data_IF_819875799960
#
_entry.id   IF_819875799960
#
_cell.length_a   1.000
_cell.length_b   1.000
_cell.length_c   1.000
_cell.angle_alpha   90.00
_cell.angle_beta   90.00
_cell.angle_gamma   90.00
#
_symmetry.space_group_name_H-M   'P 1'
#
loop_
_entity.id
_entity.type
_entity.pdbx_description
1 polymer ?
#
# COMPACT_ATOMS: atom_id res chain seq x y z
N UNK A 1 -4.29 16.89 -9.82
CA UNK A 1 -4.76 15.87 -9.62
C UNK A 1 -5.73 15.87 -10.95
N UNK A 2 -5.70 14.27 -11.76
CA UNK A 2 -7.05 14.34 -13.09
C UNK A 2 -7.98 15.41 -13.23
N UNK A 3 -8.96 15.35 -12.08
CA UNK A 3 -9.98 16.18 -11.78
C UNK A 3 -9.59 17.51 -11.67
N UNK A 4 -8.45 18.34 -11.69
CA UNK A 4 -8.10 19.65 -11.98
C UNK A 4 -7.87 19.49 -9.90
N UNK A 5 -7.98 18.64 -9.18
CA UNK A 5 -8.15 19.55 -7.46
C UNK A 5 -6.68 19.30 -7.18
N UNK A 6 -6.06 20.59 -6.64
CA UNK A 6 -5.08 20.99 -6.02
C UNK A 6 -4.67 20.77 -4.74
N UNK A 7 -3.57 19.77 -4.38
CA UNK A 7 -3.27 19.71 -3.44
C UNK A 7 -1.74 20.25 -2.92
N UNK A 8 -1.90 20.55 -1.54
CA UNK A 8 -0.37 21.62 -1.38
C UNK A 8 0.29 19.73 -0.28
N UNK A 9 1.49 19.34 -1.01
CA UNK A 9 2.20 18.85 -0.09
C UNK A 9 3.25 18.88 0.06
N UNK A 10 4.29 18.47 1.14
CA UNK A 10 5.52 19.03 1.46
C UNK A 10 6.64 17.53 0.93
N UNK A 11 7.70 17.92 0.41
CA UNK A 11 8.71 17.12 -0.04
C UNK A 11 8.74 15.87 0.76
N UNK A 12 9.09 14.76 0.36
CA UNK A 12 9.04 13.38 1.35
C UNK A 12 11.01 13.24 2.13
N UNK A 13 10.52 13.39 3.03
CA UNK A 13 11.94 13.18 4.32
C UNK A 13 11.85 11.51 4.69
N UNK A 14 12.21 10.57 4.22
CA UNK A 14 12.61 9.72 4.52
C UNK A 14 12.76 9.01 5.82
N UNK A 15 13.93 10.23 6.67
CA UNK A 15 13.82 9.61 7.77
C UNK A 15 13.10 10.13 8.98
N UNK A 16 12.28 10.82 8.56
CA UNK A 16 10.96 11.43 9.29
C UNK A 16 10.07 10.41 9.56
N UNK A 17 10.08 9.65 8.89
CA UNK A 17 8.71 8.53 9.05
C UNK A 17 8.76 7.25 10.12
N UNK A 18 7.89 7.77 11.10
CA UNK A 18 7.84 6.76 12.15
C UNK A 18 6.46 5.84 12.26
N UNK A 19 5.54 5.98 11.53
CA UNK A 19 4.28 4.87 12.30
C UNK A 19 4.05 4.20 10.86
N UNK A 20 3.73 4.51 10.57
CA UNK A 20 2.82 4.25 8.85
C UNK A 20 3.41 5.08 7.70
N UNK A 21 3.60 4.44 6.79
CA UNK A 21 3.99 4.78 5.56
C UNK A 21 3.00 4.31 4.71
N UNK A 22 2.41 5.58 3.72
CA UNK A 22 1.11 4.73 2.78
C UNK A 22 1.22 5.09 1.61
N UNK A 23 1.65 4.19 0.86
CA UNK A 23 1.83 4.83 -0.70
C UNK A 23 0.85 4.58 -1.58
N UNK A 24 -0.04 5.53 -1.99
CA UNK A 24 -1.50 5.86 -2.62
C UNK A 24 -0.98 5.34 -4.24
N UNK A 25 -1.98 4.42 -4.57
CA UNK A 25 -1.95 3.55 -6.26
C UNK A 25 -2.40 4.76 -7.26
N UNK A 26 -2.47 4.42 -8.48
CA UNK A 26 -3.26 5.58 -9.47
C UNK A 26 -2.16 5.38 -10.64
N UNK A 27 -2.47 6.22 -11.42
CA UNK A 27 -1.86 6.78 -12.71
C UNK A 27 0.06 7.36 -12.59
N UNK A 28 -0.06 7.89 -11.31
CA UNK A 28 0.94 8.64 -11.38
C UNK A 28 2.46 7.36 -10.46
N UNK A 29 2.14 6.48 -10.12
CA UNK A 29 2.94 4.96 -9.78
C UNK A 29 3.65 4.89 -11.43
N UNK A 30 3.29 4.85 -12.35
CA UNK A 30 3.91 4.95 -13.51
C UNK A 30 4.98 6.01 -14.00
N UNK A 31 4.62 6.83 -13.81
CA UNK A 31 5.10 8.13 -13.97
C UNK A 31 6.52 8.28 -13.15
N UNK A 32 6.43 7.94 -11.60
CA UNK A 32 7.00 7.81 -10.70
C UNK A 32 8.40 6.90 -11.12
N UNK A 33 8.19 5.66 -11.63
CA UNK A 33 9.02 4.69 -11.84
C UNK A 33 10.00 4.99 -13.30
N UNK A 34 9.29 5.40 -14.17
CA UNK A 34 9.82 6.04 -15.36
C UNK A 34 10.53 7.56 -14.99
N UNK A 35 10.55 8.24 -14.10
CA UNK A 35 11.04 9.55 -13.82
C UNK A 35 12.11 9.97 -12.91
N UNK A 36 11.84 8.76 -11.93
CA UNK A 36 12.44 9.53 -10.41
C UNK A 36 13.56 8.53 -10.58
N UNK A 37 13.46 7.01 -11.24
CA UNK A 37 14.91 6.40 -11.60
C UNK A 37 15.46 5.72 -10.18
N UNK A 38 16.27 5.53 -9.91
CA UNK A 38 17.54 5.29 -8.52
C UNK A 38 17.26 5.91 -7.27
N UNK A 39 17.17 7.25 -7.64
CA UNK A 39 17.11 8.29 -6.41
C UNK A 39 15.93 7.97 -5.84
N UNK A 40 14.71 8.11 -6.69
CA UNK A 40 13.17 7.75 -6.17
C UNK A 40 13.13 6.74 -5.25
N UNK A 41 13.87 5.38 -5.79
CA UNK A 41 13.64 4.03 -5.08
C UNK A 41 14.35 4.14 -3.87
N UNK A 42 15.80 4.63 -3.96
CA UNK A 42 16.62 4.86 -2.79
C UNK A 42 15.57 5.55 -1.19
N UNK A 43 14.85 6.39 -1.93
CA UNK A 43 14.24 7.25 -0.75
C UNK A 43 13.11 6.40 -0.09
N UNK A 44 12.48 6.09 -1.13
CA UNK A 44 11.18 5.02 -0.69
C UNK A 44 11.61 3.73 -0.08
N UNK A 45 12.52 3.19 -0.40
CA UNK A 45 13.41 2.06 0.75
C UNK A 45 13.90 3.15 1.80
N UNK A 46 14.32 3.74 1.81
CA UNK A 46 14.61 4.22 3.26
C UNK A 46 13.29 4.30 3.83
N UNK A 47 12.53 5.44 3.32
CA UNK A 47 10.95 5.42 4.59
C UNK A 47 10.29 4.18 4.62
N UNK A 48 10.34 3.52 4.10
CA UNK A 48 9.96 2.45 4.38
C UNK A 48 10.64 1.07 5.13
N UNK A 49 11.48 1.42 5.17
CA UNK A 49 12.71 0.62 6.24
C UNK A 49 12.66 1.45 7.84
N UNK A 50 12.31 2.82 7.63
CA UNK A 50 12.03 3.57 8.90
C UNK A 50 10.66 3.26 9.31
N UNK A 51 9.78 3.53 8.41
CA UNK A 51 8.12 2.95 9.28
C UNK A 51 8.02 1.43 9.95
N UNK A 52 7.14 1.46 10.69
CA UNK A 52 6.46 0.67 11.39
C UNK A 52 5.39 -0.57 10.48
N UNK A 53 5.00 0.44 9.86
CA UNK A 53 4.26 -0.18 8.76
C UNK A 53 3.99 0.35 7.45
N UNK A 54 3.95 -0.47 6.72
CA UNK A 54 3.95 -0.07 5.01
C UNK A 54 2.35 -0.34 4.16
N UNK A 55 1.85 0.82 4.01
CA UNK A 55 0.56 0.25 3.46
C UNK A 55 0.54 0.72 2.24
N UNK A 56 0.36 -0.20 1.25
CA UNK A 56 0.31 -0.03 -0.26
C UNK A 56 -1.22 0.00 -0.83
N UNK A 57 -1.72 0.79 -1.74
CA UNK A 57 -3.05 0.56 -2.29
C UNK A 57 -2.79 0.06 -3.68
N UNK A 58 -3.45 -0.66 -4.12
CA UNK A 58 -3.79 -0.81 -5.28
C UNK A 58 -2.33 -1.15 -6.50
N UNK A 59 -1.61 -0.47 -7.17
CA UNK A 59 -0.49 -1.02 -8.43
C UNK A 59 0.47 -0.25 -7.46
N UNK A 60 -0.01 0.45 -5.85
CA UNK A 60 1.43 0.86 -5.31
C UNK A 60 2.77 0.00 -4.89
N UNK A 61 2.49 -1.49 -5.06
CA UNK A 61 3.54 -2.41 -4.49
C UNK A 61 4.57 -1.91 -5.92
N UNK A 62 4.07 -2.04 -7.41
CA UNK A 62 5.38 -2.02 -7.87
C UNK A 62 5.81 -0.87 -7.84
N UNK A 63 6.04 0.28 -7.54
CA UNK A 63 6.85 1.19 -6.53
C UNK A 63 7.86 0.51 -5.94
N UNK A 64 7.69 -0.25 -4.98
CA UNK A 64 8.48 -1.10 -4.22
C UNK A 64 9.21 -2.25 -5.06
N UNK A 65 8.73 -2.58 -5.69
CA UNK A 65 9.45 -3.75 -6.32
C UNK A 65 10.55 -4.09 -7.25
N UNK A 66 11.46 -2.74 -7.38
CA UNK A 66 12.82 -3.05 -7.68
C UNK A 66 13.54 -2.52 -6.02
N UNK A 67 13.32 -2.40 -5.25
CA UNK A 67 13.96 -2.10 -4.16
C UNK A 67 14.27 -3.31 -3.45
N UNK A 68 14.27 -4.46 -3.54
CA UNK A 68 14.16 -5.67 -2.77
C UNK A 68 12.94 -5.85 -1.72
N UNK A 69 12.71 -4.96 -1.20
CA UNK A 69 11.85 -5.06 -0.08
C UNK A 69 10.31 -5.90 0.01
N UNK A 70 9.84 -5.78 -1.18
CA UNK A 70 8.96 -7.12 -1.43
C UNK A 70 9.02 -8.64 -1.84
N UNK A 71 10.83 -8.35 -1.86
CA UNK A 71 10.95 -9.90 -2.31
C UNK A 71 10.62 -11.35 -0.78
N UNK A 72 9.76 -12.46 -1.91
CA UNK A 72 9.32 -13.35 -0.86
C UNK A 72 8.07 -13.17 -0.44
N UNK A 73 7.88 -11.62 -0.03
CA UNK A 73 6.34 -11.29 0.70
C UNK A 73 4.98 -11.60 -0.73
N UNK A 74 3.88 -11.88 0.55
CA UNK A 74 3.18 -11.73 0.00
C UNK A 74 1.90 -10.63 -0.13
N UNK A 75 1.73 -10.08 -1.80
CA UNK A 75 1.11 -8.70 -1.42
C UNK A 75 -0.31 -9.31 -2.66
N UNK A 76 -1.32 -8.63 -2.16
CA UNK A 76 -2.12 -8.72 -2.84
C UNK A 76 -2.38 -7.98 -4.82
N UNK A 77 -2.57 -8.95 -5.18
CA UNK A 77 -2.67 -9.04 -6.92
C UNK A 77 -3.91 -7.69 -7.25
N UNK A 78 -3.23 -6.94 -8.03
CA UNK A 78 -4.16 -5.61 -8.84
C UNK A 78 -4.28 -6.21 -10.65
N UNK A 79 -5.32 -5.60 -11.04
CA UNK A 79 -5.42 -5.71 -12.61
C UNK A 79 -4.67 -3.45 -12.67
N UNK A 80 -4.05 -4.07 -13.74
CA UNK A 80 -3.17 -3.29 -14.13
C UNK A 80 -2.89 -3.96 -16.00
N UNK A 81 -2.11 -2.65 -17.00
CA UNK A 81 -1.49 -3.19 -18.01
C UNK A 81 -0.77 -4.35 -17.69
N UNK A 82 -1.26 -5.87 -18.15
CA UNK A 82 -0.14 -6.94 -17.94
C UNK A 82 1.26 -7.18 -18.13
N UNK A 83 1.34 -6.45 -19.48
CA UNK A 83 2.74 -5.85 -20.29
C UNK A 83 3.67 -5.19 -19.15
N UNK A 84 2.71 -4.14 -18.95
CA UNK A 84 4.06 -2.89 -17.88
C UNK A 84 4.24 -3.75 -16.63
N UNK A 85 3.28 -4.52 -15.96
CA UNK A 85 3.03 -5.49 -14.71
C UNK A 85 4.25 -6.08 -14.69
N UNK A 86 3.99 -7.50 -15.72
CA UNK A 86 5.30 -8.45 -15.60
C UNK A 86 6.52 -7.94 -15.19
N UNK A 87 7.14 -6.04 -15.87
CA UNK A 87 8.50 -5.99 -15.33
C UNK A 87 8.38 -5.76 -13.89
N UNK A 88 7.23 -5.64 -13.08
CA UNK A 88 7.30 -5.62 -11.36
C UNK A 88 6.89 -6.92 -10.85
N UNK A 89 7.14 -8.13 -10.93
CA UNK A 89 6.78 -9.22 -10.62
C UNK A 89 7.79 -10.35 -9.96
N UNK A 90 9.23 -9.99 -10.35
CA UNK A 90 9.83 -10.68 -9.97
C UNK A 90 10.52 -10.98 -8.42
N UNK A 91 10.20 -12.41 -8.22
CA UNK A 91 10.51 -12.31 -6.12
C UNK A 91 9.25 -11.61 -5.59
N UNK A 92 7.92 -11.39 -6.07
CA UNK A 92 7.22 -11.17 -5.37
C UNK A 92 5.77 -11.92 -5.44
N UNK A 93 5.21 -12.34 -4.35
CA UNK A 93 4.22 -13.52 -4.66
C UNK A 93 2.46 -12.75 -4.63
N UNK A 94 2.42 -12.49 -5.52
CA UNK A 94 1.06 -11.86 -5.88
C UNK A 94 -0.24 -12.82 -5.61
N UNK A 95 -1.03 -12.60 -4.61
CA UNK A 95 -1.84 -13.39 -4.31
C UNK A 95 -3.55 -12.30 -4.78
N UNK A 96 -4.11 -13.70 -5.82
CA UNK A 96 -5.53 -12.97 -6.74
C UNK A 96 -6.37 -13.16 -5.82
N UNK A 97 -6.86 -13.81 -4.80
CA UNK A 97 -7.83 -14.78 -4.17
C UNK A 97 -8.46 -13.89 -3.16
N UNK A 98 -7.39 -12.76 -2.70
CA UNK A 98 -7.71 -12.42 -1.58
C UNK A 98 -8.05 -10.38 -1.95
N UNK A 99 -8.80 -9.60 -1.37
CA UNK A 99 -9.11 -8.22 -1.47
C UNK A 99 -7.53 -7.62 -0.95
N UNK A 100 -6.97 -8.01 0.25
CA UNK A 100 -6.25 -7.29 0.81
C UNK A 100 -5.49 -8.45 1.32
N UNK A 101 -4.22 -7.88 1.78
CA UNK A 101 -3.04 -9.30 2.30
C UNK A 101 -2.41 -8.28 3.05
N UNK A 102 -1.64 -8.62 3.96
CA UNK A 102 -1.19 -8.26 5.52
C UNK A 102 0.10 -9.45 5.58
N UNK A 103 0.98 -9.11 5.46
CA UNK A 103 2.62 -9.91 5.43
C UNK A 103 3.55 -9.13 6.18
N UNK A 104 3.83 -9.65 7.46
CA UNK A 104 4.66 -8.95 8.50
C UNK A 104 4.23 -7.32 8.78
N UNK A 105 4.76 -6.43 8.14
CA UNK A 105 4.74 -4.97 8.38
C UNK A 105 4.07 -4.16 7.05
N UNK A 106 3.98 -4.95 5.75
CA UNK A 106 3.66 -5.31 4.48
C UNK A 106 2.00 -5.24 4.43
N UNK A 107 0.97 -3.81 4.22
CA UNK A 107 -0.29 -4.53 3.93
C UNK A 107 -0.60 -3.65 2.54
N UNK A 108 -1.39 -4.89 1.71
CA UNK A 108 -1.67 -4.49 -0.05
C UNK A 108 -2.80 -4.54 0.16
N UNK A 109 -3.58 -3.84 -0.74
CA UNK A 109 -4.58 -3.95 -1.40
C UNK A 109 -4.99 -4.24 -2.87
N UNK A 110 -5.91 -4.79 -3.25
CA UNK A 110 -6.01 -5.44 -4.70
C UNK A 110 -6.86 -4.13 -5.81
N UNK A 111 -7.78 -3.15 -5.05
CA UNK A 111 -8.31 -2.18 -5.29
C UNK A 111 -8.14 -1.20 -4.47
N UNK A 112 -8.77 0.31 -4.69
CA UNK A 112 -8.71 1.40 -3.80
C UNK A 112 -9.95 1.67 -3.13
N UNK A 113 -11.18 0.26 -3.31
CA UNK A 113 -11.94 0.29 -2.38
C UNK A 113 -11.61 -0.55 -1.42
N UNK A 114 -11.14 -1.76 -1.61
CA UNK A 114 -10.46 -2.86 -0.87
C UNK A 114 -9.40 -2.19 0.30
N UNK A 115 -8.89 -0.86 -0.01
CA UNK A 115 -8.40 -0.28 1.10
C UNK A 115 -8.95 0.20 2.51
N UNK A 116 -10.58 0.33 2.41
CA UNK A 116 -11.10 0.33 3.66
C UNK A 116 -11.27 -0.81 4.12
N UNK A 117 -11.43 -2.12 3.87
CA UNK A 117 -11.14 -3.03 4.72
C UNK A 117 -9.80 -3.21 5.12
N UNK A 118 -8.97 -3.27 4.06
CA UNK A 118 -7.30 -3.31 4.68
C UNK A 118 -7.09 -1.96 5.78
N UNK A 119 -7.74 -1.00 5.78
CA UNK A 119 -7.24 -0.02 6.74
C UNK A 119 -7.67 -0.52 8.44
N UNK A 120 -8.87 -0.88 8.15
CA UNK A 120 -9.21 -1.23 9.43
C UNK A 120 -8.78 -2.62 9.72
N UNK A 121 -8.36 -3.62 9.07
CA UNK A 121 -7.59 -4.73 9.46
C UNK A 121 -6.40 -4.34 9.97
N UNK A 122 -5.67 -3.04 9.30
CA UNK A 122 -4.09 -2.61 9.87
C UNK A 122 -4.55 -1.87 11.38
N UNK A 123 -5.94 -1.20 11.59
CA UNK A 123 -6.08 -0.29 13.19
C UNK A 123 -6.88 -1.54 13.86
N UNK A 124 -7.38 -2.51 13.63
CA UNK A 124 -7.72 -4.13 14.45
C UNK A 124 -6.17 -4.42 14.76
N UNK A 125 -5.28 -4.63 13.84
CA UNK A 125 -3.79 -5.09 14.41
C UNK A 125 -2.69 -4.35 15.62
N UNK A 126 -2.94 -3.36 14.97
CA UNK A 126 -2.52 -2.02 15.93
C UNK A 126 -2.86 -1.94 16.86
N UNK A 127 -3.95 -1.78 17.02
CA UNK A 127 -5.03 -1.38 18.30
C UNK A 127 -5.67 -2.45 19.05
N UNK A 128 -6.46 -2.16 18.28
CA UNK A 128 -7.73 -2.87 19.00
C UNK A 128 -9.24 -3.65 17.92
N UNK A 129 -9.62 -4.89 17.73
CA UNK A 129 -10.78 -5.51 16.91
C UNK A 129 -12.16 -4.10 17.33
N UNK A 130 -12.28 -4.10 18.35
CA UNK A 130 -13.43 -3.35 18.93
C UNK A 130 -13.33 -1.76 18.50
N UNK A 131 -11.85 -1.54 18.29
CA UNK A 131 -11.63 0.07 17.79
C UNK A 131 -11.64 0.31 16.62
N UNK A 132 -11.76 -0.62 16.07
CA UNK A 132 -11.70 -0.96 14.43
C UNK A 132 -13.14 -0.92 13.85
N UNK A 133 -14.04 -1.77 14.66
CA UNK A 133 -15.72 -1.87 14.53
C UNK A 133 -15.94 -0.77 14.59
N UNK A 134 -16.25 0.01 15.67
CA UNK A 134 -16.30 1.58 16.18
C UNK A 134 -16.31 1.90 15.38
N UNK A 135 -14.85 2.89 14.52
CA UNK A 135 -14.09 3.56 13.74
C UNK A 135 -15.40 3.17 12.39
N UNK A 136 -15.71 2.01 12.00
CA UNK A 136 -16.26 1.52 10.81
C UNK A 136 -17.61 2.20 10.64
N UNK A 137 -18.36 1.49 12.41
CA UNK A 137 -19.84 2.05 12.42
C UNK A 137 -20.00 3.87 12.33
N UNK A 138 -18.82 4.65 13.36
CA UNK A 138 -18.60 5.66 13.06
C UNK A 138 -18.67 6.56 11.55
N UNK A 139 -18.28 5.80 10.55
CA UNK A 139 -17.98 6.35 9.52
C UNK A 139 -19.03 5.57 8.15
N UNK A 140 -19.62 4.77 8.91
CA UNK A 140 -20.86 4.07 8.33
C UNK A 140 -20.81 3.12 7.09
N UNK A 141 -19.47 2.65 7.82
CA UNK A 141 -19.10 1.19 6.55
C UNK A 141 -19.53 0.18 7.18
N UNK A 142 -20.15 -0.56 6.51
CA UNK A 142 -19.45 -1.62 6.43
C UNK A 142 -18.97 -2.99 6.47
N UNK A 143 -18.65 -3.10 7.56
CA UNK A 143 -16.46 -4.14 8.02
C UNK A 143 -17.33 -5.58 8.38
N UNK A 144 -16.76 -6.27 7.06
CA UNK A 144 -16.79 -7.54 8.41
C UNK A 144 -15.92 -8.37 8.90
N UNK A 145 -15.68 -8.11 10.10
CA UNK A 145 -14.58 -8.35 10.86
C UNK A 145 -14.30 -10.10 11.60
N UNK A 146 -15.11 -10.63 10.97
CA UNK A 146 -15.15 -11.70 11.10
C UNK A 146 -13.99 -12.65 10.12
N UNK A 147 -13.59 -12.06 9.15
CA UNK A 147 -13.04 -11.98 8.12
C UNK A 147 -11.73 -11.34 8.22
N UNK A 148 -11.57 -11.12 9.13
CA UNK A 148 -9.81 -10.66 9.69
C UNK A 148 -9.54 -11.94 11.37
N UNK A 149 -8.79 -12.01 10.88
CA UNK A 149 -8.23 -13.07 12.04
C UNK A 149 -7.02 -13.60 11.68
#
# INVERSE_FOLDING_TARGET
GKQGIKVWTEPLNPIEIEDIFLIPGGKGVKSFLHTEGDKGQQMLKQAVEEASFCVMVQNASAMLARTGLLFHRQVADYAYDENWKRMFTVGINYISRENWISDGKYYSSSTTMAAMDMALGLISDMLDIDIAEKIAEEIGYEWDSSLHI
#
